data_IF_990585275312
#
_entry.id   IF_990585275312
#
_cell.length_a   1.000
_cell.length_b   1.000
_cell.length_c   1.000
_cell.angle_alpha   90.00
_cell.angle_beta   90.00
_cell.angle_gamma   90.00
#
_symmetry.space_group_name_H-M   'P 1'
#
loop_
_entity.id
_entity.type
_entity.pdbx_description
1 polymer ?
#
# COMPACT_ATOMS: atom_id res chain seq x y z
N UNK A 1 -63.50 -39.82 25.96
CA UNK A 1 -63.66 -37.46 25.99
C UNK A 1 -61.73 -37.31 25.38
N UNK A 2 -62.35 -36.89 24.32
CA UNK A 2 -60.40 -36.44 23.39
C UNK A 2 -60.50 -35.38 23.59
N UNK A 3 -59.11 -34.81 24.38
CA UNK A 3 -58.72 -32.96 24.35
C UNK A 3 -58.49 -32.86 22.93
N UNK A 4 -59.09 -31.64 22.67
CA UNK A 4 -58.69 -31.23 21.15
C UNK A 4 -57.49 -29.68 21.65
N UNK A 5 -56.27 -30.17 21.54
CA UNK A 5 -55.25 -29.38 21.47
C UNK A 5 -55.19 -27.93 20.23
N UNK A 6 -55.52 -26.73 20.82
CA UNK A 6 -55.67 -25.60 19.64
C UNK A 6 -54.15 -25.32 19.72
N UNK A 7 -53.59 -25.53 18.31
CA UNK A 7 -52.18 -24.80 18.02
C UNK A 7 -52.56 -23.49 17.73
N UNK A 8 -52.16 -22.35 18.35
CA UNK A 8 -51.86 -20.83 17.43
C UNK A 8 -50.78 -21.03 16.96
N UNK A 9 -50.88 -20.43 15.50
CA UNK A 9 -49.82 -20.38 14.41
C UNK A 9 -49.44 -19.07 14.66
N UNK A 10 -48.93 -18.14 15.41
CA UNK A 10 -47.93 -16.78 15.01
C UNK A 10 -47.39 -16.99 13.88
N UNK A 11 -48.02 -15.92 12.77
CA UNK A 11 -46.95 -15.82 11.32
C UNK A 11 -46.35 -14.10 12.15
N UNK A 12 -44.58 -14.78 11.95
CA UNK A 12 -43.89 -13.26 12.08
C UNK A 12 -43.94 -12.91 11.02
N UNK A 13 -44.09 -12.12 10.67
CA UNK A 13 -43.74 -11.37 9.36
C UNK A 13 -42.39 -10.49 9.18
N UNK A 14 -41.26 -10.90 8.29
CA UNK A 14 -39.94 -10.90 8.33
C UNK A 14 -40.20 -9.15 7.58
N UNK A 15 -39.85 -8.17 7.94
CA UNK A 15 -39.88 -6.86 6.63
C UNK A 15 -38.37 -6.96 6.73
N UNK A 16 -37.73 -7.62 5.48
CA UNK A 16 -36.63 -7.13 4.80
C UNK A 16 -36.64 -5.72 4.44
N UNK A 17 -35.43 -4.95 5.18
CA UNK A 17 -35.96 -3.12 5.10
C UNK A 17 -34.56 -2.99 4.26
N UNK A 18 -34.81 -2.61 2.33
CA UNK A 18 -34.08 -2.62 1.43
C UNK A 18 -33.37 -1.42 1.88
N UNK A 19 -32.33 -0.73 2.07
CA UNK A 19 -32.19 0.46 2.23
C UNK A 19 -30.59 1.01 1.13
N UNK A 20 -31.50 1.54 -0.04
CA UNK A 20 -31.32 1.93 -0.56
C UNK A 20 -30.44 3.22 -0.46
N UNK A 21 -28.79 3.32 0.07
CA UNK A 21 -28.15 4.35 0.12
C UNK A 21 -27.99 4.43 -1.33
N UNK A 22 -28.71 5.76 -1.93
CA UNK A 22 -27.96 6.27 -3.27
C UNK A 22 -27.26 7.60 -3.21
N UNK A 23 -26.17 6.82 -3.10
CA UNK A 23 -24.70 7.61 -3.17
C UNK A 23 -24.86 9.17 -4.69
N UNK A 24 -25.39 10.09 -4.08
CA UNK A 24 -24.74 11.18 -5.44
C UNK A 24 -23.55 11.45 -5.53
N UNK A 25 -23.43 10.51 -7.35
CA UNK A 25 -22.08 10.53 -8.21
C UNK A 25 -22.38 11.49 -8.63
N UNK A 26 -21.33 12.97 -8.21
CA UNK A 26 -21.04 14.12 -9.08
C UNK A 26 -19.81 13.30 -9.94
N UNK A 27 -20.27 13.69 -11.44
CA UNK A 27 -19.15 12.95 -12.32
C UNK A 27 -18.56 14.97 -12.13
N UNK A 28 -17.07 14.29 -12.28
CA UNK A 28 -15.91 15.39 -12.81
C UNK A 28 -15.76 15.52 -14.15
N UNK A 29 -16.25 16.78 -14.99
CA UNK A 29 -16.44 17.07 -16.21
C UNK A 29 -14.73 17.56 -16.28
N UNK A 30 -13.76 16.88 -17.11
CA UNK A 30 -12.29 17.66 -17.12
C UNK A 30 -12.24 18.25 -18.40
N UNK A 31 -12.18 19.40 -18.49
CA UNK A 31 -11.37 20.37 -19.31
C UNK A 31 -10.60 21.57 -18.10
N UNK A 32 -9.50 20.88 -17.78
CA UNK A 32 -8.63 21.92 -17.55
C UNK A 32 -8.01 22.26 -18.66
N UNK A 33 -7.26 23.75 -18.32
CA UNK A 33 -6.24 24.09 -19.17
C UNK A 33 -5.01 23.67 -18.66
N UNK A 34 -3.93 23.65 -20.21
CA UNK A 34 -2.60 23.76 -19.47
C UNK A 34 -1.93 23.91 -18.32
N UNK A 35 -2.30 25.56 -17.96
CA UNK A 35 -1.45 26.61 -17.36
C UNK A 35 -2.36 26.40 -15.94
N UNK A 36 -3.53 25.41 -15.47
CA UNK A 36 -3.74 24.54 -14.19
C UNK A 36 -3.47 23.51 -13.78
N UNK A 37 -2.74 23.14 -15.10
CA UNK A 37 -2.00 21.56 -14.50
C UNK A 37 -0.63 22.44 -14.22
N UNK A 38 -0.22 23.01 -14.57
CA UNK A 38 1.56 23.76 -14.04
C UNK A 38 0.97 24.04 -12.72
N UNK A 39 0.64 24.65 -12.74
CA UNK A 39 0.34 25.78 -10.98
C UNK A 39 0.29 24.52 -10.30
N UNK A 40 -1.15 23.70 -10.65
CA UNK A 40 -1.18 22.87 -9.31
C UNK A 40 -0.42 21.39 -8.97
N UNK A 41 0.79 21.06 -10.50
CA UNK A 41 2.01 20.38 -10.73
C UNK A 41 2.75 21.26 -9.14
N UNK A 42 2.85 22.55 -9.33
CA UNK A 42 3.87 23.15 -7.81
C UNK A 42 2.99 23.08 -6.64
N UNK A 43 2.01 23.47 -6.18
CA UNK A 43 1.51 23.45 -5.26
C UNK A 43 1.96 21.99 -4.67
N UNK A 44 1.22 20.51 -5.05
CA UNK A 44 1.07 19.58 -4.58
C UNK A 44 2.37 18.66 -4.62
N UNK A 45 3.21 19.47 -5.31
CA UNK A 45 4.70 19.27 -5.08
C UNK A 45 5.67 19.31 -3.83
N UNK A 46 5.14 20.84 -3.21
CA UNK A 46 5.80 20.83 -1.66
C UNK A 46 5.23 20.12 -0.86
N UNK A 47 3.88 19.48 -1.02
CA UNK A 47 2.68 18.61 -0.19
C UNK A 47 3.79 17.26 -0.23
N UNK A 48 4.15 16.49 -1.30
CA UNK A 48 4.94 15.86 -1.51
C UNK A 48 6.58 15.45 -1.01
N UNK A 49 7.01 16.56 -1.30
CA UNK A 49 8.32 17.09 -0.85
C UNK A 49 7.78 16.93 0.97
N UNK A 50 7.22 17.38 1.58
CA UNK A 50 6.56 17.24 3.06
C UNK A 50 6.76 16.04 3.58
N UNK A 51 6.43 15.05 2.79
CA UNK A 51 6.45 13.65 2.83
C UNK A 51 8.07 12.82 2.66
N UNK A 52 8.98 13.35 1.82
CA UNK A 52 10.21 12.59 1.80
C UNK A 52 10.66 13.40 2.51
N UNK A 53 10.75 14.70 2.80
CA UNK A 53 11.49 15.48 3.37
C UNK A 53 11.68 14.53 5.09
N UNK A 54 10.22 14.54 5.44
CA UNK A 54 9.61 13.26 6.54
C UNK A 54 10.97 12.25 6.88
N UNK A 55 10.32 11.40 5.74
CA UNK A 55 11.03 10.16 5.30
C UNK A 55 13.10 10.09 5.86
N UNK A 56 13.71 11.41 5.65
CA UNK A 56 15.05 11.66 5.71
C UNK A 56 15.36 12.16 7.36
N UNK A 57 14.92 12.36 8.12
CA UNK A 57 15.33 12.55 9.45
C UNK A 57 14.80 11.53 10.90
N UNK A 58 14.94 10.36 9.78
CA UNK A 58 14.30 9.18 11.05
C UNK A 58 15.74 8.85 10.64
N UNK A 59 16.62 8.96 9.50
CA UNK A 59 17.95 7.71 9.41
C UNK A 59 18.56 8.33 9.67
N UNK A 60 18.84 9.60 9.67
CA UNK A 60 20.21 10.54 10.99
C UNK A 60 20.27 9.99 11.79
N UNK A 61 19.30 9.06 12.75
CA UNK A 61 19.19 9.31 14.34
C UNK A 61 19.43 7.69 14.29
N UNK A 62 19.24 6.72 13.29
CA UNK A 62 19.33 5.33 13.21
C UNK A 62 20.61 4.87 12.67
N UNK A 63 22.19 4.72 13.04
CA UNK A 63 22.98 3.96 12.88
C UNK A 63 23.49 3.39 14.06
N UNK A 64 22.76 2.12 13.91
CA UNK A 64 23.47 0.95 14.76
C UNK A 64 23.25 -0.07 14.88
N UNK A 65 23.73 -1.00 13.69
CA UNK A 65 23.33 -2.43 13.78
C UNK A 65 24.17 -2.67 14.63
N UNK A 66 23.84 -4.16 15.65
CA UNK A 66 24.40 -5.01 16.10
C UNK A 66 24.93 -6.06 15.46
N UNK A 67 26.47 -5.95 15.35
CA UNK A 67 27.26 -7.05 14.94
C UNK A 67 26.51 -8.54 15.35
N UNK A 68 26.76 -9.35 14.37
CA UNK A 68 26.16 -10.68 14.41
C UNK A 68 27.97 -11.55 14.39
N UNK A 69 28.47 -11.90 15.45
CA UNK A 69 29.76 -12.75 15.96
C UNK A 69 29.40 -14.09 15.84
N UNK A 70 29.79 -14.45 14.36
CA UNK A 70 29.34 -15.81 14.08
C UNK A 70 30.82 -17.18 14.65
N UNK A 71 30.47 -17.37 15.63
CA UNK A 71 31.92 -18.54 16.06
C UNK A 71 31.44 -20.07 15.10
N UNK A 72 32.29 -20.22 14.20
CA UNK A 72 33.12 -21.55 13.97
C UNK A 72 33.01 -22.59 14.66
N UNK A 73 32.10 -23.77 14.67
CA UNK A 73 32.52 -25.24 14.98
C UNK A 73 31.50 -25.83 15.15
N UNK A 74 30.56 -26.57 13.78
CA UNK A 74 30.17 -28.17 13.97
C UNK A 74 29.91 -28.48 12.86
N UNK A 75 30.56 -30.06 12.65
CA UNK A 75 30.72 -30.61 11.74
C UNK A 75 29.16 -31.29 10.79
N UNK A 76 28.88 -30.93 9.58
CA UNK A 76 28.17 -31.91 8.68
C UNK A 76 26.73 -32.75 9.09
N UNK A 77 25.96 -32.74 8.49
CA UNK A 77 24.61 -33.67 8.27
C UNK A 77 24.49 -32.51 6.43
N UNK A 78 24.58 -33.44 6.00
CA UNK A 78 23.71 -33.28 4.55
C UNK A 78 22.88 -32.95 4.41
N UNK A 79 22.74 -31.96 3.63
CA UNK A 79 21.40 -30.91 3.41
C UNK A 79 20.80 -31.67 2.21
N UNK A 80 19.96 -32.08 2.07
CA UNK A 80 19.17 -32.18 0.32
C UNK A 80 18.99 -30.72 -0.12
N UNK A 81 20.10 -30.58 -1.08
CA UNK A 81 19.84 -29.58 -2.29
C UNK A 81 18.66 -29.61 -2.42
N UNK A 82 17.56 -30.23 -2.82
CA UNK A 82 16.42 -30.27 -3.30
C UNK A 82 15.25 -29.00 -2.59
N UNK A 83 15.59 -29.24 -1.20
CA UNK A 83 14.70 -28.52 -0.09
C UNK A 83 15.41 -27.25 0.21
N UNK A 84 16.65 -26.26 -0.20
CA UNK A 84 16.99 -25.30 -0.48
C UNK A 84 16.15 -24.36 -1.20
N UNK A 85 15.04 -23.51 -0.55
CA UNK A 85 13.91 -22.54 -1.32
C UNK A 85 14.76 -21.86 -2.56
N UNK A 86 14.57 -22.02 -3.76
CA UNK A 86 15.71 -20.93 -4.92
C UNK A 86 14.91 -20.27 -4.57
N UNK A 87 16.21 -19.16 -4.70
CA UNK A 87 15.75 -17.79 -4.49
C UNK A 87 15.53 -17.16 -5.82
N UNK A 88 13.85 -16.31 -5.66
CA UNK A 88 13.12 -15.62 -6.94
C UNK A 88 14.39 -15.65 -7.89
N UNK A 89 14.40 -15.96 -9.16
CA UNK A 89 15.01 -15.36 -10.38
C UNK A 89 14.95 -13.72 -10.66
N UNK A 90 15.21 -12.76 -10.03
CA UNK A 90 14.90 -11.57 -10.34
C UNK A 90 15.04 -10.79 -11.85
N UNK A 91 14.18 -10.85 -12.80
CA UNK A 91 14.38 -10.28 -14.28
C UNK A 91 15.21 -9.38 -14.26
N UNK A 92 15.94 -9.20 -15.60
CA UNK A 92 16.54 -8.27 -16.37
C UNK A 92 16.41 -7.07 -17.02
N UNK A 93 15.04 -7.68 -17.40
CA UNK A 93 14.25 -6.43 -18.38
C UNK A 93 13.58 -5.36 -17.64
N UNK A 94 13.35 -3.76 -18.01
CA UNK A 94 12.62 -3.40 -17.86
C UNK A 94 11.40 -3.42 -18.64
N UNK A 95 10.03 -3.63 -18.43
CA UNK A 95 8.86 -4.05 -18.96
C UNK A 95 7.66 -2.99 -18.68
N UNK A 96 6.92 -2.73 -20.09
CA UNK A 96 5.07 -2.38 -19.67
C UNK A 96 4.14 -3.11 -19.52
N UNK A 97 3.47 -2.67 -18.24
CA UNK A 97 2.64 -3.69 -17.63
C UNK A 97 1.36 -3.61 -18.58
N UNK A 98 0.72 -4.93 -19.19
CA UNK A 98 0.04 -5.41 -20.06
C UNK A 98 -2.05 -5.28 -19.17
N UNK A 99 -1.70 -5.14 -17.85
CA UNK A 99 -3.04 -5.31 -17.10
C UNK A 99 -3.11 -4.20 -16.29
N UNK A 100 -2.87 -2.97 -16.31
CA UNK A 100 -2.54 -1.97 -15.48
C UNK A 100 -4.10 -1.66 -14.32
N UNK A 101 -5.36 -2.10 -15.01
CA UNK A 101 -6.23 -2.25 -14.45
C UNK A 101 -6.43 -3.18 -13.35
N UNK A 102 -6.04 -4.24 -13.37
CA UNK A 102 -5.94 -5.69 -12.75
C UNK A 102 -5.08 -5.41 -11.13
N UNK A 103 -5.69 -5.46 -9.65
CA UNK A 103 -5.72 -5.37 -8.80
C UNK A 103 -4.12 -5.81 -8.36
N UNK A 104 -3.71 -6.72 -8.94
CA UNK A 104 -2.40 -7.86 -8.82
C UNK A 104 -1.54 -7.32 -9.02
N UNK A 105 -1.40 -6.13 -10.71
CA UNK A 105 -0.39 -5.72 -11.03
C UNK A 105 0.84 -5.60 -10.39
N UNK A 106 1.95 -6.12 -10.85
CA UNK A 106 3.17 -6.16 -10.26
C UNK A 106 3.64 -4.57 -10.63
N UNK A 107 4.02 -3.38 -10.00
CA UNK A 107 4.79 -2.15 -10.03
C UNK A 107 6.02 -1.81 -9.33
N UNK A 108 7.23 -2.00 -10.19
CA UNK A 108 8.27 -1.90 -9.18
C UNK A 108 9.46 -1.35 -10.02
N UNK A 109 10.91 -1.88 -10.14
CA UNK A 109 11.75 -1.34 -10.34
C UNK A 109 11.77 -1.71 -11.76
N UNK A 110 10.66 -2.73 -12.44
CA UNK A 110 11.21 -3.69 -13.45
C UNK A 110 10.00 -3.12 -14.22
N UNK A 111 8.31 -3.41 -13.69
CA UNK A 111 7.18 -3.51 -14.37
C UNK A 111 6.78 -1.95 -14.27
N UNK A 112 6.27 -1.54 -15.05
CA UNK A 112 5.74 0.19 -15.54
C UNK A 112 4.29 0.39 -15.65
N UNK A 113 3.89 1.21 -15.34
CA UNK A 113 2.88 2.03 -15.56
C UNK A 113 3.08 2.76 -17.01
N UNK A 114 1.82 2.70 -17.87
CA UNK A 114 2.01 4.07 -19.21
C UNK A 114 1.86 5.51 -18.33
N UNK A 115 2.24 6.29 -19.07
CA UNK A 115 2.77 7.91 -18.51
C UNK A 115 1.10 8.38 -18.87
N UNK A 116 -0.13 7.95 -19.29
CA UNK A 116 -1.43 8.01 -19.21
C UNK A 116 -2.21 7.39 -18.53
N UNK A 117 -1.61 6.42 -17.72
CA UNK A 117 -2.34 5.38 -16.92
C UNK A 117 -3.15 6.54 -15.78
N UNK A 118 -4.62 6.57 -15.70
CA UNK A 118 -5.31 7.45 -14.65
C UNK A 118 -6.42 5.96 -14.51
N UNK A 119 -6.96 5.84 -13.00
CA UNK A 119 -7.63 4.54 -12.69
C UNK A 119 -9.54 5.02 -12.63
N UNK A 120 -10.04 4.58 -13.46
CA UNK A 120 -11.46 5.37 -13.72
C UNK A 120 -12.45 5.32 -12.36
N UNK A 121 -11.64 4.50 -11.55
CA UNK A 121 -12.76 4.28 -10.16
C UNK A 121 -12.21 4.83 -8.72
N UNK A 122 -11.71 6.58 -8.70
CA UNK A 122 -10.86 6.88 -8.33
C UNK A 122 -11.75 7.51 -7.48
N UNK A 123 -11.63 7.09 -5.64
CA UNK A 123 -12.32 8.07 -4.66
C UNK A 123 -11.93 8.28 -3.21
N UNK A 124 -12.34 8.99 -2.80
CA UNK A 124 -11.86 9.26 -1.14
C UNK A 124 -12.36 8.66 -0.39
N UNK A 125 -11.87 7.56 0.42
CA UNK A 125 -11.83 6.52 1.38
C UNK A 125 -12.60 7.32 2.51
N UNK A 126 -13.35 7.26 3.03
CA UNK A 126 -13.99 7.87 4.70
C UNK A 126 -13.48 7.68 5.74
N UNK A 127 -11.93 7.87 5.55
CA UNK A 127 -11.04 7.47 6.67
C UNK A 127 -10.68 9.03 7.75
N UNK A 128 -9.50 8.68 8.49
CA UNK A 128 -8.60 9.82 9.45
C UNK A 128 -7.78 10.26 8.03
N UNK A 129 -7.10 11.70 8.32
CA UNK A 129 -5.94 11.82 7.11
C UNK A 129 -5.47 12.42 7.85
N UNK A 130 -3.97 12.50 7.85
CA UNK A 130 -3.16 13.65 8.89
C UNK A 130 -3.33 14.77 8.08
N UNK A 131 -3.91 15.41 7.35
CA UNK A 131 -4.02 16.81 6.94
C UNK A 131 -5.63 17.28 6.48
N UNK A 132 -5.70 18.23 6.64
CA UNK A 132 -6.97 18.70 5.94
C UNK A 132 -6.94 19.24 4.83
N UNK A 133 -8.50 19.29 4.26
CA UNK A 133 -8.47 20.08 3.00
C UNK A 133 -8.74 18.73 1.45
N UNK A 134 -8.99 19.04 0.19
CA UNK A 134 -8.96 18.60 -0.76
C UNK A 134 -7.66 18.18 -1.34
N UNK A 135 -7.15 17.30 -1.39
CA UNK A 135 -5.63 16.52 -2.07
C UNK A 135 -5.91 15.37 -3.26
N UNK A 136 -5.11 15.37 -4.16
CA UNK A 136 -5.49 14.31 -5.18
C UNK A 136 -4.54 12.88 -4.47
N UNK A 137 -4.02 13.51 -3.26
CA UNK A 137 -3.00 12.16 -2.88
C UNK A 137 -3.98 11.69 -1.44
N UNK A 138 -5.39 12.09 -1.24
CA UNK A 138 -6.55 11.30 -0.94
C UNK A 138 -7.18 10.43 -1.56
N UNK A 139 -7.30 10.01 -3.02
CA UNK A 139 -8.09 9.32 -3.70
C UNK A 139 -7.66 8.12 -3.74
N UNK A 140 -7.70 6.78 -3.50
CA UNK A 140 -7.97 5.15 -4.37
C UNK A 140 -8.83 5.02 -5.10
N UNK A 141 -8.34 3.53 -5.45
CA UNK A 141 -9.53 2.95 -6.29
C UNK A 141 -10.31 2.76 -5.54
N UNK A 142 -11.52 2.30 -5.86
CA UNK A 142 -13.02 2.35 -4.84
C UNK A 142 -12.64 0.98 -4.46
N UNK A 143 -12.46 -0.52 -4.46
CA UNK A 143 -12.33 -1.56 -4.22
C UNK A 143 -11.04 -1.12 -3.08
N UNK A 144 -10.23 -0.49 -3.09
CA UNK A 144 -9.01 -0.50 -2.47
C UNK A 144 -9.11 0.36 -0.90
N UNK A 145 -10.43 1.94 -1.47
CA UNK A 145 -11.15 2.56 -0.34
C UNK A 145 -12.13 1.67 0.30
N UNK A 146 -13.22 1.22 -0.14
CA UNK A 146 -13.59 0.51 0.87
C UNK A 146 -12.90 -0.48 1.95
N UNK A 147 -12.07 -1.10 1.67
CA UNK A 147 -10.80 -2.06 2.22
C UNK A 147 -10.31 -1.36 2.91
N UNK A 148 -9.55 -0.05 3.25
CA UNK A 148 -9.10 0.59 3.63
C UNK A 148 -9.98 1.26 4.96
N UNK A 149 -10.89 1.68 4.89
CA UNK A 149 -12.23 2.07 5.69
C UNK A 149 -12.58 0.71 6.55
N UNK A 150 -12.69 -0.53 6.29
CA UNK A 150 -12.61 -2.01 6.86
C UNK A 150 -11.33 -2.04 7.89
N UNK A 151 -10.59 -1.61 7.51
CA UNK A 151 -8.83 -1.62 7.94
C UNK A 151 -8.71 -0.83 9.22
N UNK A 152 -9.64 0.42 8.79
CA UNK A 152 -8.98 1.88 10.00
C UNK A 152 -10.54 1.16 11.04
N UNK A 153 -11.62 0.90 10.67
CA UNK A 153 -12.34 0.63 11.60
C UNK A 153 -12.16 -0.84 12.49
N UNK A 154 -11.60 -1.82 11.94
CA UNK A 154 -10.91 -2.47 12.84
C UNK A 154 -10.10 -2.17 13.83
N UNK A 155 -9.15 -1.18 13.35
CA UNK A 155 -7.88 -1.36 14.43
C UNK A 155 -9.01 -0.24 15.49
N UNK A 156 -9.77 0.40 15.44
CA UNK A 156 -10.19 0.74 16.65
C UNK A 156 -11.21 0.38 16.98
N UNK A 157 -12.04 -0.82 16.70
CA UNK A 157 -13.09 -1.56 17.55
C UNK A 157 -12.50 -2.49 18.24
N UNK A 158 -11.19 -3.06 17.61
CA UNK A 158 -10.78 -4.15 18.30
C UNK A 158 -9.71 -3.69 19.38
N UNK A 159 -9.01 -2.92 19.04
CA UNK A 159 -7.91 -2.62 20.37
C UNK A 159 -7.74 -0.88 20.41
N UNK A 160 -8.60 -0.10 19.79
CA UNK A 160 -8.82 1.40 19.60
C UNK A 160 -7.75 1.84 19.43
N UNK A 161 -7.00 1.47 18.22
CA UNK A 161 -5.95 1.60 17.67
C UNK A 161 -6.53 3.10 16.19
N UNK A 162 -5.49 4.06 16.36
CA UNK A 162 -5.84 5.28 15.35
C UNK A 162 -4.93 5.34 14.33
N UNK A 163 -5.24 4.80 13.26
CA UNK A 163 -4.59 5.09 12.05
C UNK A 163 -5.07 6.08 11.26
N UNK A 164 -4.12 6.98 10.60
CA UNK A 164 -4.19 8.35 9.35
C UNK A 164 -4.01 7.88 8.16
N UNK A 165 -3.99 7.96 7.18
CA UNK A 165 -3.93 7.97 5.93
C UNK A 165 -3.05 9.60 5.42
N UNK A 166 -2.22 9.21 4.59
CA UNK A 166 -1.14 10.27 3.93
C UNK A 166 -1.23 10.59 2.53
N UNK A 167 -0.97 9.68 1.98
CA UNK A 167 -1.01 9.51 0.29
C UNK A 167 -1.61 8.38 -0.19
N UNK A 168 -2.30 8.76 -0.76
CA UNK A 168 -2.73 7.57 -1.82
C UNK A 168 -2.30 7.45 -3.21
N UNK A 169 -3.44 7.93 -4.13
CA UNK A 169 -3.03 7.92 -5.74
C UNK A 169 -2.17 9.57 -5.78
N UNK A 170 -1.54 8.77 -7.15
CA UNK A 170 -0.68 9.91 -7.26
C UNK A 170 -0.04 9.73 -9.00
N UNK A 171 -0.58 10.82 -9.58
CA UNK A 171 -0.10 10.30 -11.24
C UNK A 171 1.11 10.37 -11.69
N UNK A 172 1.16 9.76 -12.89
CA UNK A 172 2.72 9.57 -13.58
C UNK A 172 3.45 11.37 -13.55
N UNK A 173 2.58 12.37 -13.94
CA UNK A 173 3.17 13.63 -14.24
C UNK A 173 3.75 13.97 -12.63
N UNK A 174 2.93 13.72 -11.64
CA UNK A 174 3.25 14.29 -10.15
C UNK A 174 4.22 13.32 -9.63
N UNK A 175 4.64 12.41 -10.32
CA UNK A 175 5.72 11.40 -9.64
C UNK A 175 6.92 11.30 -10.75
N UNK A 176 7.17 12.07 -11.55
CA UNK A 176 7.83 12.69 -12.46
C UNK A 176 8.60 14.05 -11.79
N UNK A 177 7.68 15.01 -11.08
CA UNK A 177 8.19 16.44 -10.82
C UNK A 177 9.22 16.01 -9.56
N UNK A 178 8.04 14.78 -8.74
CA UNK A 178 9.17 14.68 -7.85
C UNK A 178 10.70 14.16 -7.84
N UNK A 179 10.13 12.94 -9.00
CA UNK A 179 11.79 12.25 -8.93
C UNK A 179 12.91 13.24 -9.79
N UNK A 180 12.67 13.81 -10.33
CA UNK A 180 13.45 14.90 -10.76
C UNK A 180 13.79 15.85 -10.00
N UNK A 181 12.96 16.60 -9.37
CA UNK A 181 13.45 17.29 -7.97
C UNK A 181 14.48 16.57 -7.37
N UNK A 182 14.27 15.31 -6.45
CA UNK A 182 14.79 14.46 -6.01
C UNK A 182 16.66 14.08 -6.67
N UNK A 183 16.98 14.06 -7.76
CA UNK A 183 17.73 14.16 -8.35
C UNK A 183 18.56 14.94 -8.57
N UNK A 184 17.47 16.41 -8.57
CA UNK A 184 18.77 17.48 -8.39
C UNK A 184 19.10 18.02 -6.57
N UNK A 185 18.09 17.54 -6.01
CA UNK A 185 18.54 17.97 -4.50
C UNK A 185 19.17 17.09 -3.26
N UNK A 186 18.86 16.06 -3.82
CA UNK A 186 19.58 14.71 -3.26
C UNK A 186 20.52 13.85 -4.22
N UNK A 187 20.55 13.83 -5.73
CA UNK A 187 21.49 13.55 -6.25
C UNK A 187 20.59 11.68 -6.64
N UNK A 188 21.78 10.98 -7.68
CA UNK A 188 20.58 10.00 -8.08
C UNK A 188 21.06 8.55 -7.33
N UNK A 189 22.18 8.29 -6.56
CA UNK A 189 22.18 7.25 -6.00
C UNK A 189 21.25 6.88 -4.26
N UNK A 190 20.80 8.30 -4.18
CA UNK A 190 19.64 8.39 -3.13
C UNK A 190 18.23 8.20 -3.67
N UNK A 191 18.06 9.24 -4.69
CA UNK A 191 16.80 8.95 -5.41
C UNK A 191 16.45 7.63 -6.02
N UNK A 192 17.40 6.42 -6.75
CA UNK A 192 16.69 5.55 -7.12
C UNK A 192 16.49 4.65 -5.88
N UNK A 193 17.26 4.78 -4.51
CA UNK A 193 16.81 4.24 -3.81
C UNK A 193 15.39 4.31 -2.91
N UNK A 194 14.86 5.56 -2.72
CA UNK A 194 14.00 6.34 -1.90
C UNK A 194 12.40 5.99 -3.01
N UNK A 195 12.96 6.95 -4.11
CA UNK A 195 11.85 7.39 -4.71
C UNK A 195 11.96 6.36 -6.44
N UNK A 196 10.34 6.15 -6.38
CA UNK A 196 10.27 5.44 -7.81
C UNK A 196 10.14 6.35 -9.14
N UNK A 197 10.78 5.39 -10.23
CA UNK A 197 10.82 6.02 -11.28
C UNK A 197 9.61 6.67 -11.66
N UNK A 198 8.83 7.71 -12.72
CA UNK A 198 7.56 7.58 -13.29
C UNK A 198 7.14 6.61 -14.14
N UNK A 199 6.23 5.87 -13.77
CA UNK A 199 5.19 4.57 -13.71
C UNK A 199 5.89 3.64 -12.79
N UNK A 200 6.89 3.84 -12.25
CA UNK A 200 7.40 2.63 -11.45
C UNK A 200 6.62 2.78 -9.89
N UNK A 201 5.81 3.46 -9.31
CA UNK A 201 5.14 3.78 -8.27
C UNK A 201 3.94 3.01 -8.95
N UNK A 202 4.13 2.33 -7.10
CA UNK A 202 2.31 1.78 -6.82
C UNK A 202 1.27 2.63 -6.52
N UNK A 203 1.62 4.13 -5.65
CA UNK A 203 0.77 4.71 -6.08
C UNK A 203 0.00 6.08 -7.23
N UNK A 204 0.49 5.13 -8.56
CA UNK A 204 -0.02 5.15 -9.68
C UNK A 204 -1.26 4.59 -9.97
N UNK A 205 -1.15 2.86 -9.31
CA UNK A 205 -2.21 2.16 -8.96
C UNK A 205 -2.89 3.03 -8.49
N UNK A 206 -3.31 3.89 -7.51
CA UNK A 206 -4.45 3.90 -6.53
C UNK A 206 -4.75 3.11 -5.69
N UNK A 207 -4.00 1.92 -5.60
CA UNK A 207 -3.91 0.67 -4.77
C UNK A 207 -3.09 0.42 -3.35
N UNK A 208 -2.19 1.43 -3.84
CA UNK A 208 -1.17 1.70 -2.36
C UNK A 208 -1.58 3.10 -1.99
N UNK A 209 -1.56 3.18 -0.22
CA UNK A 209 -1.77 4.07 0.65
C UNK A 209 -0.48 4.04 1.63
N UNK A 210 -0.17 5.16 1.95
CA UNK A 210 0.99 5.39 2.98
C UNK A 210 -0.15 5.79 4.55
N UNK A 211 0.17 5.29 5.14
CA UNK A 211 -0.94 5.20 6.62
C UNK A 211 0.30 5.53 8.00
N UNK A 212 -0.14 6.46 8.61
CA UNK A 212 0.78 6.65 10.15
C UNK A 212 -0.17 6.74 11.29
N UNK A 213 0.71 6.88 12.17
CA UNK A 213 -0.34 7.24 13.68
C UNK A 213 -0.28 8.51 14.31
N UNK A 214 -0.84 9.17 15.43
CA UNK A 214 -0.20 10.25 16.18
C UNK A 214 1.06 10.13 16.94
N UNK A 215 1.63 9.04 17.13
CA UNK A 215 2.07 8.46 18.10
C UNK A 215 3.90 8.60 17.34
N UNK A 216 3.47 8.47 15.87
CA UNK A 216 4.94 9.51 15.17
C UNK A 216 4.59 10.49 14.84
N UNK A 217 3.61 11.16 15.21
CA UNK A 217 3.29 12.61 14.51
C UNK A 217 3.12 12.91 13.58
N UNK A 218 2.10 11.79 12.58
CA UNK A 218 1.75 11.75 11.61
C UNK A 218 2.80 11.70 10.19
N UNK A 219 4.03 11.12 10.86
CA UNK A 219 5.21 11.19 9.90
C UNK A 219 5.26 9.80 8.95
N UNK A 220 6.02 9.73 8.37
CA UNK A 220 6.16 8.54 7.36
C UNK A 220 7.59 8.03 7.82
N UNK A 221 7.67 7.29 8.64
CA UNK A 221 8.86 6.61 9.49
C UNK A 221 9.28 5.14 9.78
N UNK A 222 10.65 4.69 9.59
CA UNK A 222 10.42 3.30 10.17
C UNK A 222 10.73 3.09 11.67
N UNK A 223 10.14 4.18 12.55
CA UNK A 223 9.90 3.97 13.88
C UNK A 223 8.37 3.57 14.04
N UNK A 224 7.23 3.99 12.89
CA UNK A 224 5.54 3.24 12.75
C UNK A 224 5.74 1.64 12.95
N UNK A 225 6.65 1.21 12.52
CA UNK A 225 7.07 -0.28 12.80
C UNK A 225 6.86 -0.90 14.47
N UNK A 226 7.15 0.15 15.47
CA UNK A 226 7.42 0.15 16.41
C UNK A 226 6.49 0.57 17.36
N UNK A 227 5.38 1.57 16.80
CA UNK A 227 4.44 2.19 17.40
C UNK A 227 2.68 0.89 17.32
N UNK A 228 1.98 0.75 18.28
CA UNK A 228 0.61 -0.79 18.79
C UNK A 228 0.20 -0.56 16.97
N UNK A 229 -0.01 1.04 16.55
CA UNK A 229 -0.29 0.71 15.52
C UNK A 229 0.21 0.44 14.05
N UNK A 230 1.49 0.58 14.42
CA UNK A 230 2.02 -0.07 13.08
C UNK A 230 2.30 -1.49 12.99
N UNK A 231 2.43 -2.28 14.50
CA UNK A 231 2.35 -3.37 14.64
C UNK A 231 1.06 -4.52 14.56
N UNK A 232 -0.12 -3.61 14.73
CA UNK A 232 -1.14 -4.04 14.37
C UNK A 232 -1.38 -3.99 13.05
N UNK A 233 -1.21 -2.93 12.27
CA UNK A 233 -1.27 -2.95 11.01
C UNK A 233 -0.66 -4.07 10.41
N UNK A 234 0.73 -4.48 10.58
CA UNK A 234 1.73 -5.19 10.44
C UNK A 234 1.10 -6.85 10.01
N UNK A 235 0.33 -6.76 11.48
CA UNK A 235 0.09 -8.16 11.27
C UNK A 235 -1.56 -8.57 11.23
N UNK A 236 -2.71 -7.62 10.64
CA UNK A 236 -3.91 -7.47 10.38
C UNK A 236 -3.86 -7.03 9.01
N UNK A 237 -3.48 -6.27 8.53
CA UNK A 237 -3.66 -6.15 6.70
C UNK A 237 -4.19 -6.55 5.33
N UNK A 238 -3.54 -8.30 6.22
CA UNK A 238 -3.44 -8.83 4.69
C UNK A 238 -5.62 -9.12 5.43
N UNK A 239 -6.25 -8.94 6.52
CA UNK A 239 -7.46 -9.73 6.20
C UNK A 239 -8.56 -8.78 5.53
N UNK A 240 -7.64 -7.88 5.41
CA UNK A 240 -8.19 -6.35 4.34
C UNK A 240 -7.54 -6.67 2.81
N UNK A 241 -6.94 -7.18 2.94
CA UNK A 241 -6.50 -7.19 1.36
C UNK A 241 -5.29 -6.65 1.27
N UNK A 242 -4.75 -5.74 2.38
CA UNK A 242 -3.67 -5.22 1.91
C UNK A 242 -2.49 -5.83 2.92
N UNK A 243 -1.18 -5.37 2.10
CA UNK A 243 0.02 -6.32 2.64
C UNK A 243 1.16 -4.79 2.29
N UNK A 244 2.44 -4.79 3.54
CA UNK A 244 3.17 -4.19 3.55
C UNK A 244 4.29 -4.54 2.38
N UNK A 245 4.42 -3.57 1.14
CA UNK A 245 5.31 -3.49 0.31
C UNK A 245 6.30 -4.15 -0.02
N UNK A 246 7.19 -3.04 1.32
CA UNK A 246 8.68 -2.88 0.81
C UNK A 246 9.46 -3.13 2.89
N UNK A 247 9.27 -4.54 3.23
CA UNK A 247 9.74 -4.94 4.34
C UNK A 247 11.57 -5.27 4.65
N UNK A 248 11.86 -4.94 5.86
CA UNK A 248 13.32 -4.50 5.89
C UNK A 248 14.15 -5.61 5.57
N UNK A 249 14.11 -6.72 5.46
CA UNK A 249 14.41 -8.37 5.25
C UNK A 249 14.51 -8.44 3.49
N UNK A 250 13.58 -7.32 2.81
CA UNK A 250 13.47 -8.00 1.36
C UNK A 250 13.82 -6.97 0.60
N UNK A 251 14.93 -5.95 0.66
CA UNK A 251 15.26 -4.35 0.33
C UNK A 251 15.95 -4.84 -0.85
N UNK A 252 16.63 -6.31 -1.14
CA UNK A 252 17.43 -6.55 -2.08
C UNK A 252 16.41 -7.55 -3.39
N UNK A 253 14.90 -7.66 -2.90
CA UNK A 253 14.21 -7.93 -3.87
C UNK A 253 13.32 -7.10 -4.81
N UNK A 254 13.06 -5.94 -3.42
CA UNK A 254 11.95 -4.82 -3.94
C UNK A 254 12.69 -3.57 -4.63
N UNK A 255 14.12 -3.90 -4.16
CA UNK A 255 14.57 -2.24 -4.52
C UNK A 255 14.54 -1.25 -3.84
N UNK A 256 13.67 -1.47 -3.27
CA UNK A 256 13.37 0.00 -2.07
C UNK A 256 13.92 -0.08 -0.56
N UNK A 257 14.24 0.28 0.12
CA UNK A 257 14.22 0.69 1.74
C UNK A 257 12.98 0.17 2.52
N UNK A 258 13.05 0.03 4.03
CA UNK A 258 12.05 -0.70 4.58
C UNK A 258 11.03 0.52 4.52
N UNK A 259 9.87 0.45 4.46
CA UNK A 259 8.65 1.43 4.90
C UNK A 259 7.43 0.63 5.45
N UNK A 260 7.50 0.30 6.27
CA UNK A 260 6.04 -0.28 7.49
C UNK A 260 4.77 0.54 7.12
N UNK A 261 4.96 2.13 6.83
CA UNK A 261 3.64 2.96 6.54
C UNK A 261 3.38 2.50 4.96
N UNK A 262 3.63 1.90 4.26
CA UNK A 262 3.35 1.64 2.86
C UNK A 262 3.13 0.63 2.49
N UNK A 263 1.33 -0.05 2.31
CA UNK A 263 0.45 -0.68 1.99
C UNK A 263 -0.21 -0.20 0.66
N UNK A 264 -0.34 -1.60 0.30
CA UNK A 264 -0.50 -1.90 -1.42
C UNK A 264 -1.44 -3.36 -1.06
N UNK A 265 -2.92 -2.88 -1.56
CA UNK A 265 -4.02 -3.19 -1.82
C UNK A 265 -3.88 -4.37 -2.96
N UNK A 266 -3.85 -6.09 -2.63
CA UNK A 266 -3.33 -7.22 -4.29
C UNK A 266 -4.91 -8.37 -3.99
N UNK A 267 -6.05 -7.55 -2.76
CA UNK A 267 -7.26 -8.63 -2.49
C UNK A 267 -6.90 -9.44 -1.75
N UNK A 268 -8.12 -9.62 -0.90
CA UNK A 268 -7.62 -10.97 0.44
C UNK A 268 -6.82 -11.87 -0.13
N UNK A 269 -7.30 -13.16 -0.94
CA UNK A 269 -6.70 -14.26 -1.21
C UNK A 269 -5.25 -14.07 -1.65
N UNK A 270 -4.98 -13.55 -2.27
CA UNK A 270 -3.52 -12.94 -2.78
C UNK A 270 -2.85 -12.43 -1.24
N UNK A 271 -3.42 -11.19 -0.61
CA UNK A 271 -3.07 -11.12 0.59
C UNK A 271 -2.45 -11.96 1.88
N UNK A 272 -3.53 -13.07 1.55
CA UNK A 272 -3.21 -14.27 2.76
C UNK A 272 -1.82 -14.74 2.29
N UNK A 273 -2.08 -15.38 0.95
CA UNK A 273 -1.06 -16.26 0.30
C UNK A 273 0.61 -15.77 0.32
N UNK A 274 0.59 -14.12 0.34
CA UNK A 274 1.72 -13.65 0.40
C UNK A 274 2.09 -13.71 1.91
N UNK A 275 0.96 -13.05 3.04
CA UNK A 275 1.39 -13.38 4.26
C UNK A 275 1.78 -14.51 4.89
N UNK A 276 0.70 -15.67 4.93
CA UNK A 276 1.14 -16.90 5.14
C UNK A 276 2.55 -17.19 4.54
N UNK A 277 3.10 -16.86 3.59
CA UNK A 277 4.57 -17.49 3.26
C UNK A 277 5.57 -16.73 3.48
N UNK A 278 5.19 -15.45 3.95
CA UNK A 278 6.44 -14.54 4.02
C UNK A 278 7.26 -14.08 3.13
N UNK A 279 6.47 -13.72 2.07
CA UNK A 279 6.98 -13.36 0.41
C UNK A 279 6.38 -12.19 0.35
N UNK A 280 7.16 -11.01 -0.47
CA UNK A 280 6.28 -10.29 -1.38
C UNK A 280 5.70 -10.31 -2.67
N UNK A 281 4.95 -9.37 -2.79
CA UNK A 281 4.26 -9.58 -4.26
C UNK A 281 5.68 -9.64 -5.40
N UNK A 282 6.34 -9.01 -5.60
CA UNK A 282 7.56 -9.14 -6.41
C UNK A 282 8.05 -10.85 -6.25
N UNK A 283 8.23 -11.54 -5.33
CA UNK A 283 8.42 -12.55 -4.84
C UNK A 283 7.62 -13.79 -5.68
N UNK A 284 6.09 -13.45 -5.56
CA UNK A 284 5.15 -13.68 -5.85
C UNK A 284 4.99 -13.88 -7.72
N UNK A 285 5.59 -12.82 -8.16
CA UNK A 285 5.27 -12.77 -9.66
C UNK A 285 6.48 -13.54 -10.05
N UNK A 286 8.05 -13.77 -9.33
CA UNK A 286 9.09 -14.55 -9.71
C UNK A 286 8.89 -15.86 -9.42
N UNK A 287 8.37 -15.99 -8.83
CA UNK A 287 8.45 -17.70 -8.48
C UNK A 287 7.41 -18.24 -9.30
N UNK A 288 6.43 -17.68 -9.81
CA UNK A 288 5.10 -18.28 -10.46
C UNK A 288 5.48 -17.61 -11.71
N UNK A 289 6.52 -17.14 -12.70
CA UNK A 289 6.67 -17.02 -13.42
C UNK A 289 5.66 -16.55 -14.73
N UNK A 290 5.30 -15.32 -13.72
CA UNK A 290 3.71 -14.60 -13.98
C UNK A 290 4.25 -12.66 -14.92
N UNK A 291 3.33 -12.60 -15.85
CA UNK A 291 3.86 -11.49 -16.72
C UNK A 291 2.51 -10.42 -15.99
N UNK A 292 2.73 -9.10 -15.78
CA UNK A 292 2.19 -8.76 -14.46
C UNK A 292 1.18 -7.04 -15.65
#
# INVERSE_FOLDING_TARGET
>A
MKKRILVMITATIFFAGCNNRTSNYIPISNTISEKEIENKSENDSDSALAIEEIIEKDFNNNTQSPGHIIDNNDETKGIDESMIPKEPVIPEEVTPINTPDSVTSLVNKLYYLPSNYIPNDLMIPNVRFSFEGYDDKMLLREVAAIALEDLFNAAEEEENLFLFAVSGYRSYQRQKAIYERNLQTRGEEWTNKYSAKPGHSEHQTGLAMDVTSKAVGFNLTSEFASTPEGQWLKANAHRFGFVISYPADKTHITGYNFEPWHIRYVGIDLADILTDNNITLDEYYYMNNLTP
#
